data_IF_145024921085
#
_entry.id   IF_145024921085
#
_cell.length_a   1.000
_cell.length_b   1.000
_cell.length_c   1.000
_cell.angle_alpha   90.00
_cell.angle_beta   90.00
_cell.angle_gamma   90.00
#
_symmetry.space_group_name_H-M   'P 1'
#
loop_
_entity.id
_entity.type
_entity.pdbx_description
1 polymer ?
#
# COMPACT_ATOMS: atom_id res chain seq x y z
N UNK A 1 -3.58 -4.97 -12.69
CA UNK A 1 -3.25 -5.52 -11.44
C UNK A 1 -4.21 -5.61 -10.48
N UNK A 2 -4.29 -6.73 -10.22
CA UNK A 2 -5.72 -7.14 -9.21
C UNK A 2 -5.02 -7.56 -7.54
N UNK A 3 -5.33 -6.64 -6.57
CA UNK A 3 -5.19 -7.39 -5.40
C UNK A 3 -3.63 -7.89 -5.26
N UNK A 4 -2.38 -7.13 -5.80
CA UNK A 4 -1.35 -7.81 -5.05
C UNK A 4 -1.57 -9.00 -6.69
N UNK A 5 -1.89 -9.09 -7.53
CA UNK A 5 -1.88 -10.46 -8.43
C UNK A 5 -1.65 -9.59 -9.99
N UNK A 6 -0.53 -10.31 -10.28
CA UNK A 6 -0.42 -10.02 -11.82
C UNK A 6 -1.15 -11.16 -12.48
N UNK A 7 -1.82 -10.40 -14.11
CA UNK A 7 -2.40 -12.07 -14.40
C UNK A 7 -1.99 -11.59 -15.91
N UNK A 8 -1.20 -12.44 -16.70
CA UNK A 8 -0.52 -12.73 -18.42
C UNK A 8 -1.84 -13.51 -18.94
N UNK A 9 -2.60 -12.81 -19.86
CA UNK A 9 -3.41 -13.25 -20.18
C UNK A 9 -3.84 -12.28 -21.96
N UNK A 10 -4.18 -13.58 -22.87
CA UNK A 10 -4.39 -12.50 -24.47
C UNK A 10 -6.13 -12.32 -24.27
N UNK A 11 -6.79 -12.35 -23.32
CA UNK A 11 -8.05 -12.52 -23.07
C UNK A 11 -8.30 -11.23 -21.92
N UNK A 12 -9.46 -10.31 -22.25
CA UNK A 12 -9.45 -8.93 -21.50
C UNK A 12 -10.14 -9.81 -20.03
N UNK A 13 -8.97 -9.20 -18.63
CA UNK A 13 -9.99 -9.58 -17.27
C UNK A 13 -10.01 -8.64 -16.69
N UNK A 14 -11.59 -8.69 -16.08
CA UNK A 14 -12.07 -7.38 -15.45
C UNK A 14 -12.37 -7.55 -14.40
N UNK A 15 -11.82 -9.10 -13.62
CA UNK A 15 -12.20 -8.98 -12.12
C UNK A 15 -11.31 -10.25 -11.96
N UNK A 16 -10.84 -10.11 -10.48
CA UNK A 16 -9.92 -11.16 -9.77
C UNK A 16 -10.50 -11.46 -8.70
N UNK A 17 -10.85 -13.46 -8.45
CA UNK A 17 -11.20 -13.46 -7.43
C UNK A 17 -10.43 -14.75 -6.54
N UNK A 18 -10.24 -14.66 -5.44
CA UNK A 18 -10.07 -16.08 -4.82
C UNK A 18 -11.18 -16.62 -4.48
N UNK A 19 -10.44 -17.87 -4.46
CA UNK A 19 -11.57 -19.57 -4.43
C UNK A 19 -11.57 -19.44 -2.26
N UNK A 20 -12.56 -19.62 -2.05
CA UNK A 20 -13.16 -19.89 -0.92
C UNK A 20 -12.47 -21.17 -0.45
N UNK A 21 -12.18 -22.44 -1.58
CA UNK A 21 -12.05 -23.62 -0.91
C UNK A 21 -10.51 -23.59 -0.76
N UNK A 22 -9.42 -22.55 -0.42
CA UNK A 22 -8.28 -22.62 -0.29
C UNK A 22 -7.22 -21.65 0.34
N UNK A 23 -7.88 -20.83 -0.30
CA UNK A 23 -7.95 -18.82 0.47
C UNK A 23 -6.20 -18.68 0.28
N UNK A 24 -5.73 -18.66 -0.44
CA UNK A 24 -4.22 -18.27 -1.14
C UNK A 24 -3.49 -16.99 -0.58
N UNK A 25 -2.75 -17.10 0.16
CA UNK A 25 -1.98 -16.03 0.97
C UNK A 25 -0.70 -15.35 0.21
N UNK A 26 -0.23 -14.34 0.26
CA UNK A 26 0.85 -13.57 -0.24
C UNK A 26 2.33 -14.82 -0.13
N UNK A 27 2.34 -15.23 -1.30
CA UNK A 27 4.06 -16.14 -1.01
C UNK A 27 3.76 -17.04 -1.71
N UNK A 28 2.29 -17.76 -1.27
CA UNK A 28 1.76 -19.12 -1.62
C UNK A 28 2.09 -19.50 -3.26
N UNK A 29 2.14 -20.39 -3.66
CA UNK A 29 2.51 -20.60 -5.04
C UNK A 29 0.68 -21.17 -5.46
N UNK A 30 0.70 -20.12 -6.49
CA UNK A 30 -1.02 -19.51 -7.02
C UNK A 30 -1.24 -20.19 -8.69
N UNK A 31 -2.72 -20.37 -9.00
CA UNK A 31 -2.86 -20.76 -10.80
C UNK A 31 -4.38 -19.98 -10.47
N UNK A 32 -4.43 -19.22 -12.01
CA UNK A 32 -5.34 -18.80 -12.05
C UNK A 32 -6.44 -19.50 -13.37
N UNK A 33 -7.51 -19.40 -13.12
CA UNK A 33 -8.20 -20.19 -14.52
C UNK A 33 -9.34 -18.90 -14.60
N UNK A 34 -9.89 -19.00 -15.85
CA UNK A 34 -10.63 -18.12 -16.77
C UNK A 34 -12.07 -18.47 -16.76
N UNK A 35 -12.92 -17.83 -16.06
CA UNK A 35 -14.43 -17.80 -15.94
C UNK A 35 -15.03 -16.72 -17.04
N UNK A 36 -15.42 -16.48 -18.17
CA UNK A 36 -15.69 -15.28 -18.62
C UNK A 36 -14.66 -14.35 -18.96
N UNK A 37 -15.20 -13.27 -17.81
CA UNK A 37 -13.75 -12.08 -17.93
C UNK A 37 -13.31 -11.95 -16.38
N UNK A 38 -13.21 -12.76 -16.04
CA UNK A 38 -13.15 -13.30 -14.70
C UNK A 38 -11.90 -14.35 -14.32
N UNK A 39 -10.70 -13.94 -13.54
CA UNK A 39 -10.03 -15.10 -13.37
C UNK A 39 -9.90 -15.33 -11.98
N UNK A 40 -9.72 -16.44 -11.68
CA UNK A 40 -10.30 -17.24 -10.21
C UNK A 40 -9.06 -17.92 -9.85
N UNK A 41 -8.37 -17.51 -8.53
CA UNK A 41 -6.84 -17.68 -8.30
C UNK A 41 -7.06 -18.50 -7.52
N UNK A 42 -6.41 -19.66 -7.39
CA UNK A 42 -6.13 -21.28 -6.57
C UNK A 42 -4.92 -21.01 -6.41
N UNK A 43 -4.87 -21.79 -4.33
CA UNK A 43 -4.07 -22.51 -4.41
C UNK A 43 -3.21 -23.58 -5.28
N UNK A 44 -1.94 -23.61 -5.84
CA UNK A 44 -1.67 -24.17 -6.60
C UNK A 44 -1.99 -25.76 -6.55
N UNK A 45 -1.68 -26.34 -5.22
CA UNK A 45 -1.97 -28.00 -4.75
C UNK A 45 -3.69 -28.14 -4.47
N UNK A 46 -4.20 -27.10 -4.64
CA UNK A 46 -5.49 -27.43 -4.52
C UNK A 46 -6.06 -28.43 -5.05
N UNK A 47 -7.25 -29.21 -4.57
CA UNK A 47 -7.90 -30.51 -5.34
C UNK A 47 -8.71 -29.65 -6.42
N UNK A 48 -9.79 -28.58 -6.54
CA UNK A 48 -10.35 -28.42 -7.27
C UNK A 48 -9.26 -28.13 -8.13
N UNK A 49 -7.98 -26.85 -8.54
CA UNK A 49 -7.37 -26.66 -9.53
C UNK A 49 -6.91 -27.91 -10.03
N UNK A 50 -6.73 -28.92 -9.05
CA UNK A 50 -6.20 -30.11 -9.88
C UNK A 50 -7.34 -30.67 -11.00
N UNK A 51 -8.72 -30.74 -10.47
CA UNK A 51 -9.52 -31.15 -11.08
C UNK A 51 -9.62 -30.15 -12.48
N UNK A 52 -9.74 -28.67 -12.11
CA UNK A 52 -10.24 -28.22 -13.21
C UNK A 52 -8.39 -28.38 -14.52
N UNK A 53 -7.69 -28.59 -13.86
CA UNK A 53 -6.33 -28.56 -15.04
C UNK A 53 -7.10 -30.23 -15.58
N UNK A 54 -7.21 -31.00 -14.87
CA UNK A 54 -7.69 -32.60 -15.35
C UNK A 54 -8.75 -32.57 -16.80
N UNK A 55 -10.02 -31.21 -16.32
CA UNK A 55 -10.82 -30.52 -17.38
C UNK A 55 -10.83 -29.65 -18.18
N UNK A 56 -9.47 -29.90 -18.74
CA UNK A 56 -8.62 -28.63 -19.70
C UNK A 56 -9.63 -27.07 -19.63
N UNK A 57 -9.64 -26.90 -18.23
CA UNK A 57 -9.89 -25.17 -18.05
C UNK A 57 -8.53 -24.57 -18.47
N UNK A 58 -9.72 -23.41 -19.39
CA UNK A 58 -8.08 -22.29 -19.64
C UNK A 58 -7.55 -21.85 -18.42
N UNK A 59 -6.09 -22.47 -17.84
CA UNK A 59 -4.80 -21.73 -16.68
C UNK A 59 -4.47 -20.76 -17.54
N UNK A 60 -4.63 -19.85 -17.02
CA UNK A 60 -4.05 -18.25 -17.12
C UNK A 60 -2.66 -17.96 -15.91
N UNK A 61 -1.31 -17.82 -16.51
CA UNK A 61 -0.32 -17.33 -15.90
C UNK A 61 -0.70 -16.82 -14.60
N UNK A 62 -0.31 -16.27 -13.71
CA UNK A 62 -0.09 -15.11 -13.10
C UNK A 62 0.73 -15.21 -11.38
N UNK A 63 1.30 -14.06 -10.78
CA UNK A 63 2.30 -13.82 -9.92
C UNK A 63 1.79 -13.24 -8.90
N UNK A 64 2.48 -13.32 -7.70
CA UNK A 64 2.10 -12.35 -6.65
C UNK A 64 2.98 -10.80 -6.95
N UNK A 65 2.07 -9.97 -7.14
CA UNK A 65 3.11 -8.33 -7.23
C UNK A 65 3.67 -8.24 -5.89
N UNK A 66 4.64 -7.60 -5.66
CA UNK A 66 5.38 -7.05 -4.67
C UNK A 66 5.00 -5.47 -4.35
N UNK A 67 4.59 -5.14 -3.40
CA UNK A 67 3.67 -4.17 -3.18
C UNK A 67 4.94 -3.71 -1.55
N UNK A 68 5.66 -3.21 -2.43
CA UNK A 68 6.86 -3.31 -1.50
C UNK A 68 6.10 -1.71 -0.94
N UNK A 69 6.19 -1.57 0.48
CA UNK A 69 6.20 -0.31 1.05
C UNK A 69 7.33 0.34 2.42
N UNK A 70 7.57 2.13 2.20
CA UNK A 70 8.07 2.23 2.67
C UNK A 70 8.11 3.29 3.97
N UNK A 71 8.39 3.08 5.25
CA UNK A 71 8.04 3.81 6.40
C UNK A 71 8.82 4.92 6.35
N UNK A 72 8.17 5.93 6.43
CA UNK A 72 8.72 7.21 7.19
C UNK A 72 8.67 8.10 8.36
N UNK A 73 9.44 8.72 8.98
CA UNK A 73 9.33 9.33 10.00
C UNK A 73 9.52 11.08 10.04
N UNK A 74 8.37 12.04 9.95
CA UNK A 74 8.42 13.43 9.82
C UNK A 74 8.21 14.13 10.96
N UNK A 75 8.48 15.41 10.93
CA UNK A 75 8.26 16.37 12.02
C UNK A 75 7.78 17.78 11.33
N UNK A 76 6.76 18.68 11.28
CA UNK A 76 6.35 19.21 10.82
C UNK A 76 6.14 20.43 11.23
N UNK A 77 5.62 21.82 10.76
CA UNK A 77 5.58 22.65 11.71
C UNK A 77 3.79 23.15 11.00
N UNK A 78 2.82 23.26 11.69
CA UNK A 78 1.83 23.80 11.40
C UNK A 78 1.23 24.84 12.39
N UNK A 79 0.08 25.90 11.97
CA UNK A 79 -0.48 27.10 12.63
C UNK A 79 -1.15 26.08 14.14
N UNK A 80 -0.96 26.69 14.96
CA UNK A 80 -2.00 26.22 16.52
C UNK A 80 -3.78 26.75 15.69
N UNK A 81 -3.80 26.62 14.95
CA UNK A 81 -5.54 26.54 14.89
C UNK A 81 -6.30 25.32 14.28
N UNK A 82 -7.54 25.68 14.20
CA UNK A 82 -8.47 24.17 14.42
C UNK A 82 -8.23 23.93 12.74
N UNK A 83 -8.15 22.28 12.74
CA UNK A 83 -8.64 22.10 11.37
C UNK A 83 -7.28 21.81 10.53
N UNK A 84 -6.33 22.31 11.36
CA UNK A 84 -5.03 22.64 10.06
C UNK A 84 -4.65 21.14 10.14
N UNK A 85 -4.34 20.73 10.93
CA UNK A 85 -4.04 19.07 11.05
C UNK A 85 -4.74 18.18 10.39
N UNK A 86 -5.70 18.61 10.09
CA UNK A 86 -6.84 17.81 9.09
C UNK A 86 -6.74 17.82 7.85
N UNK A 87 -6.34 18.87 7.53
CA UNK A 87 -5.73 19.80 6.09
C UNK A 87 -4.54 18.71 5.82
N UNK A 88 -3.98 18.55 6.38
CA UNK A 88 -2.63 17.77 6.38
C UNK A 88 -2.71 16.72 6.38
N UNK A 89 -3.28 15.79 6.84
CA UNK A 89 -3.73 14.45 6.66
C UNK A 89 -4.76 14.12 5.44
N UNK A 90 -5.71 14.75 5.30
CA UNK A 90 -6.53 14.92 4.05
C UNK A 90 -5.78 14.77 2.68
N UNK A 91 -4.56 15.89 2.85
CA UNK A 91 -4.07 15.87 1.38
C UNK A 91 -3.19 14.70 1.92
N UNK A 92 -2.37 13.76 2.53
CA UNK A 92 -1.57 13.09 2.45
C UNK A 92 -2.43 12.05 2.13
N UNK A 93 -3.45 11.54 2.54
CA UNK A 93 -4.52 10.78 2.20
C UNK A 93 -4.49 11.23 0.69
N UNK A 94 -5.15 11.97 -0.27
CA UNK A 94 -5.08 11.92 -1.49
C UNK A 94 -3.66 11.58 -2.34
N UNK A 95 -2.47 11.91 -1.60
CA UNK A 95 -1.47 10.90 -2.13
C UNK A 95 -0.99 9.65 -1.84
N UNK A 96 -2.12 9.22 -1.05
CA UNK A 96 -2.01 7.19 -0.73
C UNK A 96 -0.89 7.32 -0.19
N UNK A 97 -0.57 8.05 0.79
CA UNK A 97 0.25 7.95 2.15
C UNK A 97 -0.68 7.29 3.51
N UNK A 98 -0.28 6.50 4.07
CA UNK A 98 -0.47 5.84 5.08
C UNK A 98 -0.51 5.92 6.29
N UNK A 99 -1.21 6.49 7.00
CA UNK A 99 -1.00 7.15 8.76
C UNK A 99 -0.77 6.12 9.40
N UNK A 100 0.60 6.01 10.45
CA UNK A 100 0.85 4.84 11.35
C UNK A 100 1.17 5.46 12.34
N UNK A 101 0.98 6.80 12.62
CA UNK A 101 1.15 7.15 13.98
C UNK A 101 1.02 8.87 14.07
N UNK A 102 0.50 9.82 15.17
CA UNK A 102 0.61 10.99 15.19
C UNK A 102 0.49 10.96 16.64
N UNK A 103 1.75 12.35 16.69
CA UNK A 103 2.44 12.85 18.10
C UNK A 103 2.26 14.18 18.07
N UNK A 104 1.55 15.22 18.84
CA UNK A 104 1.43 16.41 19.35
C UNK A 104 3.02 17.21 20.28
N UNK A 105 3.40 17.44 19.94
CA UNK A 105 4.49 18.25 20.77
C UNK A 105 3.39 19.35 21.55
N UNK A 106 3.96 19.24 23.14
CA UNK A 106 2.83 20.19 24.08
C UNK A 106 3.23 21.66 24.30
N UNK A 107 2.64 22.79 23.75
CA UNK A 107 2.94 23.78 23.73
C UNK A 107 2.05 24.45 23.54
N UNK A 108 0.77 24.83 24.39
CA UNK A 108 -0.30 25.14 24.43
C UNK A 108 -0.34 26.62 23.83
N UNK A 109 0.73 27.43 24.51
CA UNK A 109 0.56 28.80 23.61
C UNK A 109 1.51 29.51 22.73
N UNK A 110 2.15 28.44 21.98
CA UNK A 110 2.39 28.69 20.64
C UNK A 110 1.58 28.87 19.52
N UNK A 111 1.78 29.82 18.85
CA UNK A 111 1.26 30.22 17.49
C UNK A 111 1.54 28.65 16.36
N UNK A 112 2.85 27.73 16.75
CA UNK A 112 3.05 27.27 15.98
C UNK A 112 2.95 25.76 16.53
N UNK A 113 2.48 25.07 15.93
CA UNK A 113 2.74 23.26 16.71
C UNK A 113 3.64 22.05 15.92
N UNK A 114 4.21 21.84 16.21
CA UNK A 114 5.15 20.82 16.00
C UNK A 114 4.28 19.40 15.85
N UNK A 115 4.22 18.61 15.06
CA UNK A 115 3.59 17.81 14.59
C UNK A 115 4.32 16.06 14.26
N UNK A 116 4.41 15.39 14.95
CA UNK A 116 5.42 14.00 14.46
C UNK A 116 4.35 13.08 13.88
N UNK A 117 4.80 12.10 12.90
CA UNK A 117 3.88 11.96 12.09
C UNK A 117 4.80 10.37 11.14
N UNK A 118 4.72 9.32 11.64
CA UNK A 118 5.15 8.22 11.19
C UNK A 118 3.55 7.49 10.17
N UNK A 119 4.47 7.13 8.94
CA UNK A 119 3.32 6.95 7.60
C UNK A 119 4.27 5.68 6.40
N UNK A 120 3.85 5.44 5.88
CA UNK A 120 4.35 4.56 5.00
C UNK A 120 3.54 4.80 3.76
N UNK A 121 4.37 4.45 2.41
CA UNK A 121 3.92 4.96 1.12
C UNK A 121 4.79 4.07 0.13
N UNK A 122 4.42 4.01 -0.62
CA UNK A 122 4.97 2.28 -1.64
C UNK A 122 6.59 3.56 -2.69
N UNK A 123 7.03 4.94 -2.11
CA UNK A 123 7.85 5.41 -2.70
C UNK A 123 9.26 5.10 -2.00
N UNK A 124 10.24 5.09 -2.63
CA UNK A 124 11.62 4.48 -1.51
C UNK A 124 12.35 6.05 -1.88
N UNK A 125 12.37 6.80 -2.98
CA UNK A 125 12.62 7.91 -2.71
C UNK A 125 12.69 8.72 -2.07
N UNK A 126 13.47 9.43 -0.75
CA UNK A 126 12.92 10.57 0.32
C UNK A 126 13.08 11.04 -0.09
N UNK A 127 13.51 12.18 -1.15
CA UNK A 127 13.64 13.71 -1.65
C UNK A 127 12.05 13.62 -2.28
N UNK A 128 11.54 12.78 -3.24
CA UNK A 128 10.62 12.89 -3.63
C UNK A 128 9.71 12.92 -2.99
N UNK A 129 9.29 11.76 -1.84
CA UNK A 129 8.33 11.78 -0.65
C UNK A 129 8.36 12.97 0.11
N UNK A 130 9.36 13.68 0.44
CA UNK A 130 9.48 15.01 1.05
C UNK A 130 9.01 15.92 0.59
N UNK A 131 9.52 16.31 -0.88
CA UNK A 131 8.70 16.97 -1.82
C UNK A 131 7.12 17.31 -1.98
N UNK A 132 6.61 15.69 -2.12
CA UNK A 132 5.23 15.90 -1.76
C UNK A 132 4.87 16.66 -0.90
N UNK A 133 5.42 16.33 0.75
CA UNK A 133 5.09 17.10 1.80
C UNK A 133 5.16 18.09 1.91
N UNK A 134 6.61 19.02 1.13
CA UNK A 134 7.10 20.63 1.26
C UNK A 134 5.69 21.27 0.41
N UNK A 135 5.05 20.69 -0.50
CA UNK A 135 4.06 21.35 -1.07
C UNK A 135 2.92 21.95 -0.45
N UNK A 136 2.60 21.16 1.12
CA UNK A 136 1.51 21.39 1.61
C UNK A 136 2.04 22.04 2.79
N UNK A 137 3.05 21.71 3.53
CA UNK A 137 3.45 22.33 4.75
C UNK A 137 4.80 22.31 5.23
N UNK A 138 5.46 22.86 6.09
CA UNK A 138 6.46 22.96 6.98
C UNK A 138 7.24 21.69 6.98
N UNK A 139 8.12 21.84 7.04
CA UNK A 139 8.90 19.81 7.36
C UNK A 139 10.54 20.27 7.86
N UNK A 140 10.46 19.95 8.98
CA UNK A 140 11.25 20.20 9.75
C UNK A 140 12.25 19.07 10.33
N UNK A 141 12.01 18.06 10.11
CA UNK A 141 12.75 16.66 10.19
C UNK A 141 12.17 15.78 9.46
N UNK A 142 12.64 15.08 8.63
CA UNK A 142 11.92 13.86 7.66
C UNK A 142 13.16 13.12 7.32
N UNK A 143 13.11 11.42 7.77
CA UNK A 143 14.19 9.99 7.16
C UNK A 143 13.43 9.33 7.12
N UNK A 144 13.84 7.99 6.68
CA UNK A 144 13.23 6.82 6.63
C UNK A 144 13.28 5.87 7.91
N UNK A 145 12.20 5.63 8.11
CA UNK A 145 12.74 4.67 9.89
C UNK A 145 13.69 3.80 9.54
N UNK A 146 14.52 3.16 8.99
CA UNK A 146 15.19 2.12 8.64
C UNK A 146 16.99 2.86 9.13
N UNK A 147 17.11 4.23 8.51
CA UNK A 147 17.80 4.92 8.74
C UNK A 147 17.77 5.35 10.07
N UNK A 148 16.96 5.68 10.96
CA UNK A 148 16.38 6.01 12.07
C UNK A 148 17.12 5.07 12.97
N UNK A 149 16.99 3.89 12.90
CA UNK A 149 17.50 2.06 13.74
C UNK A 149 19.15 2.04 13.15
N UNK A 150 19.41 2.55 12.18
CA UNK A 150 20.94 2.47 11.77
C UNK A 150 22.07 3.39 12.31
N UNK A 151 21.85 4.47 13.05
CA UNK A 151 22.26 5.21 13.93
C UNK A 151 22.81 4.95 15.41
#
# INVERSE_FOLDING_TARGET
KFDNVLIYSNFSISSVSFDHCCHPKFGDDIVAFRSGNEAIIHHKMCDKAYDKIKTNQQMLFCKWTKDTVYQYKMVISIPNTKGELAKVLTYMAEYEFYILGVEFGRQPHSYIQYCYIEFEINKSNIEEVRKIIERKVKVIEFYSKKDAYNK
#
